data_IF_955856490325
#
_entry.id   IF_955856490325
#
_cell.length_a   1.000
_cell.length_b   1.000
_cell.length_c   1.000
_cell.angle_alpha   90.00
_cell.angle_beta   90.00
_cell.angle_gamma   90.00
#
_symmetry.space_group_name_H-M   'P 1'
#
loop_
_entity.id
_entity.type
_entity.pdbx_description
1 polymer ?
#
# COMPACT_ATOMS: atom_id res chain seq x y z
N UNK A 1 12.72 8.89 -30.24
CA UNK A 1 11.33 8.92 -29.98
C UNK A 1 11.50 8.98 -28.78
N UNK A 2 11.78 10.35 -27.91
CA UNK A 2 11.84 10.75 -26.74
C UNK A 2 10.96 10.15 -26.15
N UNK A 3 10.78 8.93 -24.75
CA UNK A 3 10.17 9.04 -24.22
C UNK A 3 9.69 9.88 -22.85
N UNK A 4 8.57 10.48 -22.79
CA UNK A 4 8.42 11.16 -21.79
C UNK A 4 8.13 11.05 -20.60
N UNK A 5 9.32 11.54 -19.62
CA UNK A 5 9.29 12.16 -18.69
C UNK A 5 9.01 11.51 -17.36
N UNK A 6 8.38 10.20 -17.29
CA UNK A 6 7.78 9.55 -15.99
C UNK A 6 9.04 7.92 -16.20
N UNK A 7 9.23 7.51 -14.68
CA UNK A 7 10.22 6.46 -14.64
C UNK A 7 9.25 5.48 -14.39
N UNK A 8 8.27 5.42 -13.36
CA UNK A 8 7.40 4.81 -12.83
C UNK A 8 6.07 4.89 -12.22
N UNK A 9 4.90 4.72 -12.58
CA UNK A 9 3.92 4.77 -11.28
C UNK A 9 4.40 3.90 -10.32
N UNK A 10 4.09 4.57 -9.06
CA UNK A 10 4.11 3.50 -7.48
C UNK A 10 2.81 4.20 -6.94
N UNK A 11 2.06 2.94 -6.46
CA UNK A 11 0.64 2.99 -6.05
C UNK A 11 1.10 2.31 -4.30
N UNK A 12 0.11 3.15 -4.03
CA UNK A 12 0.18 3.16 -2.27
C UNK A 12 -1.04 2.72 -1.86
N UNK A 13 -1.67 1.35 -1.74
CA UNK A 13 -2.78 0.69 -1.48
C UNK A 13 -3.25 1.50 0.01
N UNK A 14 -4.47 2.07 -0.21
CA UNK A 14 -4.95 2.92 1.29
C UNK A 14 -6.73 2.42 0.94
N UNK A 15 -6.95 1.13 0.40
CA UNK A 15 -8.58 0.32 0.50
C UNK A 15 -8.40 -0.59 1.47
N UNK A 16 -7.71 -0.79 1.93
CA UNK A 16 -7.33 -1.96 2.77
C UNK A 16 -7.30 -1.80 4.61
N UNK A 17 -7.60 -0.58 4.39
CA UNK A 17 -7.81 -0.02 6.36
C UNK A 17 -6.60 0.40 7.06
N UNK A 18 -5.29 0.85 5.79
CA UNK A 18 -4.06 0.73 6.31
C UNK A 18 -3.85 2.12 7.24
N UNK A 19 -2.91 1.88 7.88
CA UNK A 19 -2.77 3.05 9.07
C UNK A 19 -1.41 4.01 8.95
N UNK A 20 -1.45 3.52 7.51
CA UNK A 20 0.17 5.12 6.87
C UNK A 20 -0.40 5.12 5.55
N UNK A 21 -0.75 6.37 5.62
CA UNK A 21 -1.22 6.79 3.93
C UNK A 21 -0.27 7.88 3.59
N UNK A 22 -0.42 8.35 1.85
CA UNK A 22 0.58 9.49 1.20
C UNK A 22 -0.36 10.34 1.36
N UNK A 23 -1.63 10.84 2.00
CA UNK A 23 -2.68 11.83 1.57
C UNK A 23 -2.54 12.28 3.06
N UNK A 24 -1.97 13.86 2.91
CA UNK A 24 -1.61 14.75 4.54
C UNK A 24 -2.77 14.79 5.14
N UNK A 25 -3.83 15.03 4.51
CA UNK A 25 -5.34 15.20 4.90
C UNK A 25 -6.20 14.34 5.64
N UNK A 26 -5.71 12.70 5.04
CA UNK A 26 -6.27 11.76 5.80
C UNK A 26 -5.15 11.57 6.64
N UNK A 27 -4.44 11.73 7.23
CA UNK A 27 -3.17 11.10 8.27
C UNK A 27 -3.73 12.15 9.45
N UNK A 28 -3.72 12.94 9.07
CA UNK A 28 -4.41 14.54 10.05
C UNK A 28 -5.75 13.97 10.45
N UNK A 29 -6.91 13.31 9.73
CA UNK A 29 -8.18 12.82 10.42
C UNK A 29 -7.34 11.61 11.29
N UNK A 30 -6.53 10.68 10.78
CA UNK A 30 -6.42 9.40 11.63
C UNK A 30 -5.43 9.83 13.02
N UNK A 31 -4.50 11.10 12.97
CA UNK A 31 -3.62 11.37 14.15
C UNK A 31 -3.57 12.74 14.37
N UNK A 32 -4.69 13.25 15.00
CA UNK A 32 -4.79 15.10 14.57
C UNK A 32 -3.57 15.79 15.63
N UNK A 33 -3.47 15.11 16.88
CA UNK A 33 -2.20 15.38 17.57
C UNK A 33 -1.03 15.55 17.15
N UNK A 34 -0.57 14.39 16.33
CA UNK A 34 0.81 13.91 15.24
C UNK A 34 0.86 13.34 14.20
N UNK A 35 -0.12 13.94 13.17
CA UNK A 35 -0.37 13.61 11.72
C UNK A 35 0.94 13.00 10.73
N UNK A 36 2.46 13.41 11.65
CA UNK A 36 3.25 13.06 10.62
C UNK A 36 3.51 10.80 11.41
N UNK A 37 3.03 10.53 12.52
CA UNK A 37 3.17 9.32 12.79
C UNK A 37 2.50 8.46 12.06
N UNK A 38 1.33 9.03 10.99
CA UNK A 38 0.45 8.19 10.27
C UNK A 38 1.05 8.68 8.45
N UNK A 39 1.98 9.48 8.14
CA UNK A 39 1.86 9.90 7.41
C UNK A 39 3.39 9.75 6.47
N UNK A 40 3.15 9.23 4.98
CA UNK A 40 4.25 8.90 3.98
C UNK A 40 4.20 9.63 3.16
N UNK A 41 3.39 10.77 3.31
CA UNK A 41 3.46 12.68 2.07
C UNK A 41 4.73 12.43 2.07
N UNK A 42 6.22 12.58 2.84
CA UNK A 42 7.30 12.94 2.47
C UNK A 42 7.97 11.92 1.41
N UNK A 43 7.87 10.61 1.61
CA UNK A 43 8.12 9.50 0.64
C UNK A 43 7.42 9.81 -0.88
N UNK A 44 6.18 10.07 -0.63
CA UNK A 44 5.51 10.21 -1.99
C UNK A 44 6.28 11.49 -2.33
N UNK A 45 6.81 12.64 -1.37
CA UNK A 45 7.06 14.00 -2.37
C UNK A 45 8.46 13.72 -2.83
N UNK A 46 9.26 12.52 -2.36
CA UNK A 46 10.59 12.39 -2.27
C UNK A 46 10.95 11.60 -4.02
N UNK A 47 9.89 10.55 -3.77
CA UNK A 47 9.56 9.64 -5.60
C UNK A 47 9.21 10.57 -6.49
N UNK A 48 7.96 11.60 -6.26
CA UNK A 48 7.91 12.61 -6.91
C UNK A 48 8.48 13.52 -7.89
N UNK A 49 9.44 13.66 -7.08
CA UNK A 49 10.70 15.06 -7.31
C UNK A 49 11.99 14.17 -8.24
N UNK A 50 11.60 12.87 -8.82
CA UNK A 50 12.73 11.73 -9.09
C UNK A 50 11.63 11.41 -9.96
N UNK A 51 10.87 11.88 -10.96
CA UNK A 51 9.96 11.30 -11.94
C UNK A 51 9.52 10.46 -11.71
N UNK A 52 8.98 9.82 -10.58
CA UNK A 52 7.66 8.94 -10.15
C UNK A 52 6.12 9.95 -10.48
N UNK A 53 5.59 8.88 -10.52
CA UNK A 53 4.10 8.99 -10.61
C UNK A 53 3.53 8.41 -9.22
N UNK A 54 3.00 9.00 -8.27
CA UNK A 54 2.71 8.55 -6.87
C UNK A 54 1.34 8.68 -6.72
N UNK A 55 0.13 7.59 -6.63
CA UNK A 55 -1.07 8.22 -6.17
C UNK A 55 -1.21 6.93 -5.64
N UNK A 56 -2.57 7.28 -4.85
CA UNK A 56 -3.29 6.57 -3.45
C UNK A 56 -4.19 5.18 -4.02
N UNK A 57 -4.55 3.98 -3.80
CA UNK A 57 -5.31 3.35 -4.32
C UNK A 57 -6.47 3.34 -3.44
N UNK A 58 -7.91 4.22 -3.38
CA UNK A 58 -8.54 4.30 -2.98
C UNK A 58 -9.94 4.23 -3.44
N UNK A 59 -9.91 3.11 -4.95
CA UNK A 59 -11.08 2.58 -5.55
C UNK A 59 -11.55 1.41 -5.29
N UNK A 60 -10.60 0.57 -4.55
CA UNK A 60 -10.97 -0.86 -3.76
C UNK A 60 -9.90 -1.92 -4.45
N UNK A 61 -10.67 -3.07 -4.84
CA UNK A 61 -9.48 -4.36 -4.73
C UNK A 61 -8.54 -4.07 -5.77
N UNK A 62 -7.59 -4.75 -4.99
CA UNK A 62 -6.27 -4.68 -6.33
C UNK A 62 -6.10 -6.19 -7.21
N UNK A 63 -7.36 -5.44 -8.14
CA UNK A 63 -7.40 -6.47 -9.12
C UNK A 63 -6.30 -6.60 -10.51
N UNK A 64 -6.09 -7.34 -10.96
CA UNK A 64 -5.08 -7.39 -12.22
C UNK A 64 -5.37 -6.61 -12.96
N UNK A 65 -6.62 -6.02 -13.58
CA UNK A 65 -6.67 -4.86 -13.76
C UNK A 65 -5.59 -3.23 -13.10
N UNK A 66 -6.78 -2.78 -12.38
CA UNK A 66 -5.32 -2.23 -10.89
C UNK A 66 -4.00 -2.54 -11.52
N UNK A 67 -3.59 -3.09 -11.16
CA UNK A 67 -1.88 -4.09 -10.92
C UNK A 67 -1.48 -3.39 -12.39
N UNK A 68 -1.84 -3.73 -13.21
CA UNK A 68 -1.57 -3.26 -14.61
C UNK A 68 -1.32 -1.68 -15.00
N UNK A 69 -1.79 -0.88 -14.64
CA UNK A 69 -1.84 0.71 -14.29
C UNK A 69 -0.43 0.85 -13.20
N UNK A 70 0.20 -0.15 -12.89
CA UNK A 70 1.64 0.42 -12.20
C UNK A 70 2.90 -0.70 -11.95
N UNK A 71 4.15 0.13 -11.52
CA UNK A 71 5.11 -0.44 -11.88
C UNK A 71 5.45 -1.46 -10.28
N UNK A 72 5.02 -0.63 -9.66
CA UNK A 72 4.86 -0.84 -7.98
C UNK A 72 4.37 -0.70 -7.16
N UNK A 73 3.83 -1.53 -6.46
CA UNK A 73 2.88 -1.72 -5.41
C UNK A 73 3.37 -1.23 -3.82
N UNK A 74 2.85 -0.98 -3.41
CA UNK A 74 2.80 -0.04 -1.61
C UNK A 74 2.12 -0.83 -0.73
N UNK A 75 1.93 -1.96 0.26
CA UNK A 75 1.45 -2.28 1.25
C UNK A 75 1.51 -1.55 2.20
N UNK A 76 0.78 -0.56 2.91
CA UNK A 76 1.43 -0.06 4.23
C UNK A 76 0.79 -0.15 5.09
N UNK A 77 0.90 -1.41 5.92
CA UNK A 77 0.55 -1.63 6.93
C UNK A 77 -0.81 -1.60 7.16
N UNK A 78 -2.04 -2.79 6.40
CA UNK A 78 -3.70 -2.59 6.70
C UNK A 78 -3.73 -3.33 8.12
N UNK A 79 -4.60 -2.40 8.74
CA UNK A 79 -4.67 -2.83 10.27
C UNK A 79 -6.40 -3.28 10.93
N UNK A 80 -6.77 -3.63 11.54
CA UNK A 80 -8.21 -3.36 12.12
C UNK A 80 -7.69 -2.01 12.87
N UNK A 81 -9.26 -1.69 12.89
CA UNK A 81 -9.18 0.14 13.68
C UNK A 81 -9.19 -0.45 15.56
N UNK A 82 -9.84 -1.43 15.99
CA UNK A 82 -9.43 -1.62 17.05
C UNK A 82 -8.40 -1.53 17.73
N UNK A 83 -7.09 -1.26 17.04
CA UNK A 83 -5.14 -1.49 17.32
C UNK A 83 -4.65 -0.20 16.25
N UNK A 84 -5.25 0.39 15.77
CA UNK A 84 -4.69 1.43 14.60
C UNK A 84 -5.55 2.61 14.19
N UNK A 85 -5.49 3.64 14.30
CA UNK A 85 -5.97 4.98 13.37
C UNK A 85 -5.48 4.85 12.09
N UNK A 86 -6.75 3.89 11.29
CA UNK A 86 -6.69 3.91 10.12
C UNK A 86 -7.02 5.02 9.08
N UNK A 87 -7.19 4.28 7.30
CA UNK A 87 -8.16 5.30 6.55
C UNK A 87 -9.47 5.05 6.72
N UNK A 88 -9.76 3.94 7.17
CA UNK A 88 -11.66 3.84 7.80
C UNK A 88 -12.27 3.08 6.73
N UNK A 89 -11.39 2.67 5.66
CA UNK A 89 -11.64 2.60 4.13
C UNK A 89 -12.15 0.89 3.93
N UNK A 90 -12.29 0.14 3.50
CA UNK A 90 -12.33 -1.31 3.36
C UNK A 90 -12.32 -2.55 4.61
N UNK A 91 -11.50 -3.31 4.10
CA UNK A 91 -10.83 -4.65 5.03
C UNK A 91 -9.63 -4.75 5.22
N UNK A 92 -8.64 -4.25 6.59
CA UNK A 92 -7.58 -5.33 6.64
C UNK A 92 -7.02 -6.38 5.92
N UNK A 93 -7.74 -7.47 5.80
CA UNK A 93 -7.51 -8.30 4.87
C UNK A 93 -7.93 -8.01 3.56
N UNK A 94 -6.68 -8.71 2.20
CA UNK A 94 -6.30 -8.92 1.36
C UNK A 94 -7.89 -10.28 0.98
N UNK A 95 -8.43 -10.42 -0.15
CA UNK A 95 -9.41 -11.38 -0.55
C UNK A 95 -8.33 -12.25 -1.48
N UNK A 96 -8.79 -13.92 -1.39
CA UNK A 96 -7.74 -14.52 -2.21
C UNK A 96 -7.55 -14.10 -3.50
N UNK A 97 -8.83 -13.64 -4.51
CA UNK A 97 -8.25 -13.15 -5.89
C UNK A 97 -7.49 -12.32 -5.63
N UNK A 98 -7.33 -10.96 -4.63
CA UNK A 98 -5.70 -10.10 -4.17
C UNK A 98 -4.68 -10.99 -4.44
N UNK A 99 -4.83 -11.64 -3.58
CA UNK A 99 -3.25 -12.69 -3.59
C UNK A 99 -2.98 -12.96 -4.12
N UNK A 100 -3.98 -13.68 -5.17
CA UNK A 100 -3.31 -14.33 -6.22
C UNK A 100 -3.49 -13.19 -7.76
N UNK A 101 -3.81 -12.53 -7.73
CA UNK A 101 -3.16 -10.64 -8.76
C UNK A 101 -1.82 -10.31 -8.17
N UNK A 102 -1.62 -9.90 -6.67
CA UNK A 102 -0.24 -9.57 -6.97
C UNK A 102 0.89 -10.49 -6.97
N UNK A 103 0.53 -11.96 -6.61
CA UNK A 103 2.00 -12.78 -6.94
C UNK A 103 1.89 -12.89 -8.40
N UNK A 104 0.77 -12.97 -9.15
CA UNK A 104 0.80 -12.89 -10.81
C UNK A 104 1.58 -11.51 -11.23
N UNK A 105 1.75 -10.71 -10.42
CA UNK A 105 1.75 -9.17 -10.87
C UNK A 105 3.64 -9.14 -10.88
N UNK A 106 3.70 -9.72 -9.20
CA UNK A 106 5.23 -10.05 -8.85
C UNK A 106 5.98 -10.68 -9.76
N UNK A 107 5.45 -11.85 -10.19
CA UNK A 107 5.89 -13.05 -11.39
C UNK A 107 6.04 -12.41 -12.55
N UNK A 108 5.37 -11.46 -12.98
CA UNK A 108 5.28 -10.72 -14.33
C UNK A 108 6.63 -9.58 -14.15
N UNK A 109 7.29 -8.95 -12.83
CA UNK A 109 7.98 -8.31 -13.03
C UNK A 109 7.90 -7.07 -12.01
N UNK A 110 6.91 -6.66 -11.76
CA UNK A 110 6.39 -5.65 -10.69
C UNK A 110 6.97 -5.71 -9.53
N UNK A 111 6.74 -4.32 -9.01
CA UNK A 111 7.64 -4.32 -7.60
C UNK A 111 6.70 -4.22 -6.46
N UNK A 112 6.84 -5.02 -5.24
CA UNK A 112 5.96 -5.28 -4.67
C UNK A 112 6.80 -4.50 -3.45
N UNK A 113 6.50 -3.74 -2.00
CA UNK A 113 6.54 -3.10 -0.95
C UNK A 113 5.60 -3.37 0.02
N UNK A 114 6.05 -4.43 1.03
CA UNK A 114 5.30 -4.61 2.15
C UNK A 114 5.94 -4.01 3.42
N UNK A 115 5.15 -3.12 4.47
CA UNK A 115 5.48 -2.48 5.01
C UNK A 115 4.73 -2.83 6.32
N UNK A 116 5.03 -3.61 7.52
CA UNK A 116 4.89 -4.64 8.14
C UNK A 116 4.85 -3.79 9.62
N UNK A 117 4.66 -4.08 10.61
CA UNK A 117 4.69 -3.65 11.94
C UNK A 117 4.94 -4.67 12.99
N UNK A 118 5.41 -4.59 14.40
CA UNK A 118 5.88 -5.80 15.05
C UNK A 118 4.60 -6.10 16.09
N UNK A 119 4.75 -7.10 16.51
CA UNK A 119 3.03 -7.93 16.40
C UNK A 119 2.27 -8.42 15.52
N UNK A 120 2.86 -8.44 14.35
CA UNK A 120 2.13 -8.77 13.01
C UNK A 120 0.35 -9.41 13.28
N UNK A 121 0.24 -10.11 14.13
CA UNK A 121 -0.99 -11.09 14.10
C UNK A 121 -1.96 -10.50 15.04
N UNK A 122 -1.87 -9.49 15.52
CA UNK A 122 -3.10 -8.72 16.21
C UNK A 122 -3.69 -7.97 15.58
N UNK A 123 -3.00 -7.48 14.44
CA UNK A 123 -3.50 -6.10 13.36
C UNK A 123 -4.79 -6.60 12.49
N UNK A 124 -5.06 -7.91 12.67
CA UNK A 124 -6.07 -9.02 11.63
C UNK A 124 -6.01 -8.44 10.11
N UNK A 125 -4.69 -8.30 9.65
CA UNK A 125 -4.40 -8.55 8.27
C UNK A 125 -4.22 -9.84 8.08
N UNK A 126 -3.71 -10.01 6.76
CA UNK A 126 -3.12 -11.21 6.11
C UNK A 126 -2.04 -11.15 5.13
N UNK A 127 -1.28 -10.15 5.52
CA UNK A 127 0.18 -10.07 4.63
C UNK A 127 1.18 -11.45 4.91
N UNK A 128 0.79 -12.16 5.60
CA UNK A 128 1.93 -13.60 6.23
C UNK A 128 1.25 -14.55 4.76
N UNK A 129 -0.17 -14.75 4.30
CA UNK A 129 -0.81 -15.28 3.60
C UNK A 129 -0.25 -14.88 2.44
N UNK A 130 0.33 -13.29 2.07
CA UNK A 130 0.63 -12.96 1.04
C UNK A 130 2.40 -13.09 0.70
N UNK A 131 3.26 -12.80 1.76
CA UNK A 131 4.72 -13.23 1.95
C UNK A 131 4.92 -14.50 2.38
N UNK A 132 4.48 -15.80 2.58
CA UNK A 132 4.68 -16.67 2.29
C UNK A 132 4.60 -17.80 0.85
N UNK A 133 3.82 -16.81 -0.25
CA UNK A 133 3.87 -17.08 -1.38
C UNK A 133 5.64 -16.64 -1.82
N UNK A 134 6.34 -15.73 -1.60
CA UNK A 134 7.20 -15.58 -1.43
C UNK A 134 8.59 -16.27 -0.72
N UNK A 135 8.17 -16.97 -0.03
CA UNK A 135 8.97 -17.64 1.17
C UNK A 135 9.58 -16.64 1.91
N UNK A 136 8.69 -15.41 2.77
CA UNK A 136 8.80 -14.49 3.70
C UNK A 136 8.09 -14.23 4.31
N UNK A 137 8.41 -14.12 5.71
CA UNK A 137 7.48 -14.12 7.30
C UNK A 137 7.95 -12.55 7.97
N UNK A 138 6.83 -11.68 8.24
CA UNK A 138 7.21 -10.86 9.08
C UNK A 138 7.11 -11.20 10.64
#
# INVERSE_FOLDING_TARGET
MTRSGTLARVVFDESHNEAWTIRPEVAGAMQPAHPSDASYARAAAALASRDFVVVPNVEGPLTAERLAECEVLVIAHPSDPAWERTTGTGSPRLSADELDAIEAFVAAGGGLVVLGETEQEKYGNNLNELLERFGLHL
#
